data_IF_015230881007
#
_entry.id   IF_015230881007
#
_cell.length_a   1.000
_cell.length_b   1.000
_cell.length_c   1.000
_cell.angle_alpha   90.00
_cell.angle_beta   90.00
_cell.angle_gamma   90.00
#
_symmetry.space_group_name_H-M   'P 1'
#
loop_
_entity.id
_entity.type
_entity.pdbx_description
1 polymer ?
#
# COMPACT_ATOMS: atom_id res chain seq x y z
N UNK A 1 0.34 -9.67 -7.04
CA UNK A 1 -0.81 -8.84 -8.11
C UNK A 1 -0.76 -9.45 -9.41
N UNK A 2 -1.09 -9.48 -10.45
CA UNK A 2 -1.26 -10.08 -11.67
C UNK A 2 -2.19 -9.16 -12.61
N UNK A 3 -1.16 -8.76 -14.08
CA UNK A 3 -1.38 -8.22 -15.01
C UNK A 3 -2.67 -9.05 -16.12
N UNK A 4 -3.52 -9.02 -16.28
CA UNK A 4 -4.80 -10.02 -17.43
C UNK A 4 -4.71 -8.69 -18.48
N UNK A 5 -5.14 -9.37 -19.84
CA UNK A 5 -6.09 -9.35 -20.83
C UNK A 5 -7.17 -8.60 -20.67
N UNK A 6 -7.76 -7.23 -20.55
CA UNK A 6 -9.17 -6.58 -20.68
C UNK A 6 -10.13 -7.86 -21.14
N UNK A 7 -9.84 -8.36 -22.33
CA UNK A 7 -10.96 -9.65 -22.70
C UNK A 7 -11.19 -11.19 -22.04
N UNK A 8 -9.90 -11.12 -20.92
CA UNK A 8 -9.89 -12.37 -20.45
C UNK A 8 -10.91 -12.23 -18.95
N UNK A 9 -11.31 -13.31 -19.32
CA UNK A 9 -12.47 -14.00 -17.81
C UNK A 9 -11.74 -14.68 -17.47
N UNK A 10 -11.44 -14.36 -15.91
CA UNK A 10 -11.05 -14.92 -14.83
C UNK A 10 -11.65 -14.91 -13.27
N UNK A 11 -11.64 -16.15 -12.62
CA UNK A 11 -12.16 -16.09 -11.33
C UNK A 11 -11.20 -15.61 -10.34
N UNK A 12 -11.51 -14.33 -9.60
CA UNK A 12 -10.79 -13.83 -8.91
C UNK A 12 -10.57 -14.34 -7.32
N UNK A 13 -11.65 -15.01 -7.03
CA UNK A 13 -11.57 -15.72 -5.16
C UNK A 13 -11.89 -14.08 -4.31
N UNK A 14 -11.60 -14.39 -3.30
CA UNK A 14 -12.50 -14.07 -2.05
C UNK A 14 -11.20 -12.76 -1.44
N UNK A 15 -9.69 -13.13 -1.96
CA UNK A 15 -8.54 -12.71 -1.56
C UNK A 15 -8.18 -11.27 -2.38
N UNK A 16 -9.09 -10.74 -3.05
CA UNK A 16 -8.40 -9.97 -3.87
C UNK A 16 -8.88 -8.03 -3.35
N UNK A 17 -7.75 -7.45 -3.10
CA UNK A 17 -7.92 -6.69 -2.71
C UNK A 17 -8.32 -4.89 -3.55
N UNK A 18 -7.85 -5.05 -4.77
CA UNK A 18 -7.59 -4.13 -5.89
C UNK A 18 -7.76 -4.82 -6.86
N UNK A 19 -8.35 -3.82 -7.70
CA UNK A 19 -8.67 -4.00 -9.77
C UNK A 19 -8.75 -2.58 -10.20
N UNK A 20 -8.08 -3.11 -10.90
CA UNK A 20 -7.99 -1.02 -12.06
C UNK A 20 -7.64 -1.93 -13.13
N UNK A 21 -7.30 -0.68 -14.21
CA UNK A 21 -6.81 -0.91 -15.29
C UNK A 21 -5.71 -0.69 -15.44
N UNK A 22 -4.39 -1.43 -15.83
CA UNK A 22 -3.25 -0.75 -15.79
C UNK A 22 -3.13 -0.67 -17.11
N UNK A 23 -2.04 0.58 -16.88
CA UNK A 23 -1.27 1.48 -18.50
C UNK A 23 -0.18 1.08 -18.31
N UNK A 24 0.39 0.65 -19.31
CA UNK A 24 1.75 0.38 -19.50
C UNK A 24 2.61 1.61 -19.45
N UNK A 25 3.72 1.40 -18.95
CA UNK A 25 4.65 2.98 -18.90
C UNK A 25 3.89 4.35 -17.72
N UNK A 26 2.91 3.77 -17.15
CA UNK A 26 2.51 4.67 -16.28
C UNK A 26 3.81 5.50 -15.07
N UNK A 27 4.11 6.44 -14.96
CA UNK A 27 4.87 6.64 -14.58
C UNK A 27 4.48 7.90 -13.23
N UNK A 28 3.03 8.04 -13.19
CA UNK A 28 2.28 8.96 -12.41
C UNK A 28 1.76 8.07 -11.04
N UNK A 29 1.15 7.16 -11.76
CA UNK A 29 0.55 6.03 -10.55
C UNK A 29 0.99 5.51 -9.64
N UNK A 30 1.01 5.91 -8.39
CA UNK A 30 2.34 5.32 -7.66
C UNK A 30 1.06 4.51 -6.13
N UNK A 31 1.47 3.31 -5.55
CA UNK A 31 1.32 2.79 -5.33
C UNK A 31 1.84 2.57 -3.80
N UNK A 32 0.75 2.17 -2.41
CA UNK A 32 1.47 2.07 -1.92
C UNK A 32 0.68 1.00 -1.45
N UNK A 33 1.63 0.08 -0.35
CA UNK A 33 1.44 -0.90 0.24
C UNK A 33 1.61 -0.90 1.77
N UNK A 34 1.17 -1.70 2.41
CA UNK A 34 1.33 -1.88 3.99
C UNK A 34 1.44 -3.81 4.07
N UNK A 35 2.65 -4.64 4.23
CA UNK A 35 2.44 -5.88 4.06
C UNK A 35 2.89 -6.05 5.27
N UNK A 36 2.58 -7.45 6.32
CA UNK A 36 3.27 -7.86 7.29
C UNK A 36 4.24 -9.46 6.69
N UNK A 37 5.60 -9.51 7.51
CA UNK A 37 6.34 -10.38 6.80
C UNK A 37 6.29 -11.72 7.69
N UNK A 38 5.31 -12.83 7.13
CA UNK A 38 5.29 -14.00 7.77
C UNK A 38 4.04 -13.54 8.76
N UNK A 39 3.83 -14.60 9.63
CA UNK A 39 2.56 -14.97 10.10
C UNK A 39 2.78 -14.20 11.54
N UNK A 40 3.95 -14.15 12.40
CA UNK A 40 4.09 -13.37 13.52
C UNK A 40 5.69 -12.42 13.13
N UNK A 41 5.29 -12.00 12.02
CA UNK A 41 6.55 -10.60 11.60
C UNK A 41 6.18 -9.51 11.53
N UNK A 42 7.07 -8.56 11.36
CA UNK A 42 6.78 -7.17 11.61
C UNK A 42 6.17 -6.69 10.60
N UNK A 43 5.59 -5.49 10.34
CA UNK A 43 4.88 -5.17 9.58
C UNK A 43 6.02 -3.80 8.29
N UNK A 44 6.10 -3.70 7.22
CA UNK A 44 6.56 -3.15 6.49
C UNK A 44 6.02 -2.00 5.83
N UNK A 45 6.27 -0.76 5.34
CA UNK A 45 5.36 -0.16 4.52
C UNK A 45 6.27 0.60 3.35
N UNK A 46 5.45 0.27 2.53
CA UNK A 46 6.44 0.40 0.95
C UNK A 46 5.49 1.19 -0.54
N UNK A 47 6.52 2.24 -1.11
CA UNK A 47 5.96 2.95 -1.72
C UNK A 47 6.60 2.68 -3.38
N UNK A 48 5.54 2.34 -4.30
CA UNK A 48 6.27 2.22 -5.64
C UNK A 48 5.59 2.27 -6.71
N UNK A 49 6.33 1.98 -8.32
CA UNK A 49 5.40 2.61 -9.32
C UNK A 49 5.86 0.71 -9.86
N UNK A 50 5.10 0.94 -11.17
CA UNK A 50 5.09 -0.13 -11.90
C UNK A 50 4.77 0.16 -13.14
N UNK A 51 5.77 0.25 -13.88
CA UNK A 51 6.41 0.91 -15.07
C UNK A 51 6.16 -0.36 -16.18
N UNK A 52 6.54 -1.67 -15.86
CA UNK A 52 6.72 -2.19 -16.76
C UNK A 52 5.86 -4.10 -16.50
N UNK A 53 5.63 -4.91 -16.93
CA UNK A 53 4.81 -5.82 -16.49
C UNK A 53 5.14 -6.91 -17.42
N UNK A 54 5.27 -8.15 -17.17
CA UNK A 54 5.13 -9.44 -17.83
C UNK A 54 3.70 -9.97 -17.93
N UNK A 55 2.76 -9.93 -18.83
CA UNK A 55 1.04 -10.17 -18.65
C UNK A 55 1.45 -11.48 -17.56
N UNK A 56 0.57 -12.11 -17.16
CA UNK A 56 -0.40 -13.52 -16.35
C UNK A 56 0.96 -13.42 -15.36
N UNK A 57 1.52 -12.86 -14.86
CA UNK A 57 3.02 -12.97 -14.33
C UNK A 57 2.58 -12.98 -12.90
N UNK A 58 2.55 -13.60 -11.58
CA UNK A 58 1.74 -13.15 -10.49
C UNK A 58 3.39 -12.23 -9.99
N UNK A 59 3.29 -11.01 -9.26
CA UNK A 59 4.67 -10.46 -8.31
C UNK A 59 4.61 -10.19 -7.46
N UNK A 60 5.12 -10.60 -6.32
CA UNK A 60 4.89 -10.60 -4.49
C UNK A 60 5.37 -9.27 -4.56
N UNK A 61 4.57 -8.50 -3.59
CA UNK A 61 4.93 -7.55 -2.85
C UNK A 61 5.26 -7.69 -1.83
N UNK A 62 5.09 -8.94 -1.27
CA UNK A 62 6.27 -9.23 0.14
C UNK A 62 7.46 -9.79 -0.13
N UNK A 63 8.12 -10.11 1.32
CA UNK A 63 9.99 -10.86 0.72
C UNK A 63 9.34 -12.40 0.38
N UNK A 64 8.42 -12.85 0.03
CA UNK A 64 8.39 -14.37 0.39
C UNK A 64 8.19 -15.40 1.29
N UNK A 65 8.45 -14.68 2.68
CA UNK A 65 8.34 -15.43 3.66
C UNK A 65 6.72 -16.02 3.93
N UNK A 66 7.09 -17.24 4.37
CA UNK A 66 5.49 -18.34 4.30
C UNK A 66 4.59 -16.87 5.06
N UNK A 67 3.40 -17.36 5.50
CA UNK A 67 2.40 -16.32 5.84
C UNK A 67 2.54 -15.30 6.10
N UNK A 68 3.24 -14.26 4.94
CA UNK A 68 3.25 -13.31 4.64
C UNK A 68 1.81 -13.02 3.65
N UNK A 69 1.52 -11.27 4.09
CA UNK A 69 0.60 -10.85 3.85
C UNK A 69 0.31 -9.29 3.27
N UNK A 70 -0.31 -9.21 2.54
CA UNK A 70 -0.43 -8.06 2.10
C UNK A 70 -1.94 -7.01 3.08
N UNK A 71 -1.80 -6.31 3.81
CA UNK A 71 -2.72 -5.58 4.16
C UNK A 71 -3.04 -4.43 4.42
N UNK A 72 -2.69 -3.47 3.13
CA UNK A 72 -3.27 -2.27 2.72
C UNK A 72 -2.63 -2.27 1.20
N UNK A 73 -3.73 -1.20 0.60
CA UNK A 73 -3.14 -1.12 -0.95
C UNK A 73 -3.98 -0.71 -1.51
N UNK A 74 -3.16 0.73 -1.84
CA UNK A 74 -3.97 1.60 -2.57
C UNK A 74 -2.57 1.78 -4.09
N UNK A 75 -3.80 2.63 -5.00
CA UNK A 75 -3.27 3.39 -6.28
C UNK A 75 -3.46 4.08 -6.27
N UNK A 76 -2.75 5.75 -6.32
CA UNK A 76 -3.23 6.87 -6.25
C UNK A 76 -2.32 7.35 -7.81
N UNK A 77 -3.54 7.26 -9.40
CA UNK A 77 -3.32 8.16 -10.29
C UNK A 77 -2.33 8.88 -10.41
N UNK A 78 -2.05 10.07 -9.41
CA UNK A 78 -1.75 11.31 -9.50
C UNK A 78 -0.68 11.44 -9.14
N UNK A 79 0.25 10.58 -8.04
CA UNK A 79 1.39 10.53 -7.55
C UNK A 79 1.04 10.64 -5.50
N UNK A 80 -0.31 10.61 -5.24
CA UNK A 80 -0.84 11.49 -4.14
C UNK A 80 -0.63 10.66 -3.13
N UNK A 81 0.12 11.05 -1.96
CA UNK A 81 0.77 10.27 -0.78
C UNK A 81 -0.86 10.64 -0.03
N UNK A 82 -0.95 9.40 0.91
CA UNK A 82 -2.06 9.18 2.20
C UNK A 82 -1.61 8.95 3.69
N UNK A 83 -2.18 9.91 4.12
CA UNK A 83 -2.07 9.97 5.43
C UNK A 83 -2.87 8.71 6.23
N UNK A 84 -2.46 7.54 6.75
CA UNK A 84 -3.36 6.52 7.01
C UNK A 84 -2.68 6.69 8.46
N UNK A 85 -4.05 5.77 9.44
CA UNK A 85 -4.25 5.75 10.86
C UNK A 85 -4.01 3.95 10.68
N UNK A 86 -3.13 3.98 11.55
CA UNK A 86 -2.90 2.44 12.07
C UNK A 86 -3.29 2.03 13.22
N UNK A 87 -4.31 1.56 13.70
CA UNK A 87 -4.83 1.03 14.96
C UNK A 87 -3.91 -0.04 15.50
N UNK A 88 -3.15 -0.35 16.57
CA UNK A 88 -2.40 -1.81 17.15
C UNK A 88 -3.96 -2.47 17.60
N UNK A 89 -2.95 -3.50 18.43
CA UNK A 89 -3.82 -4.52 18.67
C UNK A 89 -3.61 -3.99 20.56
N UNK A 90 -5.23 -4.47 21.21
CA UNK A 90 -5.01 -3.84 21.94
C UNK A 90 -4.60 -5.01 23.37
N UNK A 91 -3.69 -4.53 24.11
CA UNK A 91 -2.94 -5.19 25.11
C UNK A 91 -3.87 -5.41 26.04
N UNK A 92 -4.78 -6.08 26.67
CA UNK A 92 -5.70 -6.19 27.71
C UNK A 92 -5.19 -6.41 28.94
N UNK A 93 -3.98 -6.94 28.88
CA UNK A 93 -3.45 -6.76 30.69
C UNK A 93 -3.12 -4.96 30.66
N UNK A 94 -3.28 -4.03 29.80
CA UNK A 94 -2.94 -2.59 29.74
C UNK A 94 -3.91 -1.69 30.13
N UNK A 95 -4.38 -0.79 31.13
CA UNK A 95 -5.69 0.16 31.10
C UNK A 95 -5.69 1.01 30.08
N UNK A 96 -4.59 1.47 29.55
CA UNK A 96 -4.46 2.61 28.23
C UNK A 96 -4.59 1.49 26.91
N UNK A 97 -5.94 1.87 26.58
CA UNK A 97 -6.23 1.03 25.36
C UNK A 97 -6.13 1.63 23.66
N UNK A 98 -5.91 2.76 23.64
CA UNK A 98 -6.08 3.20 22.46
C UNK A 98 -4.39 3.65 21.56
N UNK A 99 -3.80 2.48 21.49
CA UNK A 99 -2.46 3.04 20.63
C UNK A 99 -2.71 3.65 18.78
N UNK A 100 -3.02 4.40 18.58
CA UNK A 100 -2.77 4.75 16.94
C UNK A 100 -1.23 4.83 16.83
N UNK A 101 -1.03 4.89 15.30
CA UNK A 101 0.29 5.26 14.75
C UNK A 101 -0.26 5.80 13.67
N UNK A 102 -0.09 7.43 13.61
CA UNK A 102 -0.42 7.99 11.99
C UNK A 102 0.89 8.11 11.17
N UNK A 103 0.55 7.45 9.98
CA UNK A 103 1.84 7.45 8.60
C UNK A 103 1.83 8.35 7.54
N UNK A 104 2.38 9.15 7.23
CA UNK A 104 2.23 9.85 6.01
C UNK A 104 3.42 9.18 4.81
N UNK A 105 2.44 8.17 3.92
CA UNK A 105 3.38 7.82 2.81
C UNK A 105 4.27 9.20 1.88
N UNK A 106 3.85 9.87 2.20
CA UNK A 106 4.81 10.72 1.12
C UNK A 106 6.45 10.58 1.87
N UNK A 107 6.74 10.56 3.17
CA UNK A 107 7.83 10.08 3.92
C UNK A 107 8.44 8.98 3.70
N UNK A 108 7.58 7.66 2.67
CA UNK A 108 8.35 6.77 2.40
C UNK A 108 8.83 6.73 1.13
N UNK A 109 10.03 7.30 0.71
CA UNK A 109 10.90 6.95 -0.45
C UNK A 109 10.24 5.57 -1.81
N UNK A 110 10.02 5.72 -2.97
CA UNK A 110 9.58 5.11 -3.75
C UNK A 110 10.49 4.20 -4.03
N UNK A 111 10.50 3.09 -4.02
CA UNK A 111 11.15 2.45 -4.43
C UNK A 111 10.57 1.01 -5.53
N UNK A 112 11.63 0.18 -6.22
CA UNK A 112 11.41 -0.98 -6.74
C UNK A 112 10.45 -2.03 -6.06
N UNK A 113 9.15 -2.48 -6.81
CA UNK A 113 7.90 -3.23 -6.28
C UNK A 113 8.54 -4.49 -5.43
N UNK A 114 9.85 -4.87 -5.63
CA UNK A 114 10.47 -6.25 -5.47
C UNK A 114 11.15 -5.60 -4.11
N UNK A 115 11.33 -4.85 -3.73
CA UNK A 115 12.05 -3.93 -2.67
C UNK A 115 11.43 -4.21 -0.83
N UNK A 116 12.23 -4.39 -0.02
CA UNK A 116 11.85 -4.53 1.79
C UNK A 116 11.23 -2.96 1.61
N UNK A 117 10.26 -2.86 2.08
CA UNK A 117 9.65 -1.96 2.61
C UNK A 117 10.60 -1.24 3.76
N UNK A 118 10.16 -0.11 4.38
CA UNK A 118 10.39 0.71 5.58
C UNK A 118 9.84 0.09 6.50
N UNK A 119 10.55 -0.60 7.99
CA UNK A 119 9.99 -0.87 8.95
C UNK A 119 8.48 -0.06 9.61
N UNK A 120 7.39 -0.23 9.45
CA UNK A 120 6.06 0.55 10.07
C UNK A 120 5.94 0.30 11.35
N UNK A 121 5.85 -1.19 11.95
CA UNK A 121 5.79 -1.76 13.73
C UNK A 121 6.32 -3.08 13.74
N UNK A 122 6.69 -3.07 14.62
CA UNK A 122 7.17 -4.37 15.42
C UNK A 122 5.21 -4.90 16.07
N UNK A 123 4.72 -4.41 16.17
CA UNK A 123 3.53 -4.68 17.30
C UNK A 123 2.02 -4.79 16.31
N UNK A 124 1.01 -6.44 16.62
CA UNK A 124 0.11 -6.64 15.32
C UNK A 124 -0.59 -5.32 15.45
N UNK A 125 -1.08 -5.22 14.34
CA UNK A 125 -2.10 -4.14 13.24
C UNK A 125 -3.24 -4.24 13.54
N UNK A 126 -4.47 -3.91 14.28
CA UNK A 126 -5.47 -3.97 14.35
C UNK A 126 -6.54 -3.98 13.12
N UNK A 127 -5.82 -2.89 12.51
CA UNK A 127 -6.87 -2.14 11.43
C UNK A 127 -6.24 -1.10 10.52
N UNK A 128 -6.03 -0.77 9.58
CA UNK A 128 -5.42 0.56 8.50
C UNK A 128 -6.43 0.81 7.61
N UNK A 129 -6.85 2.44 8.54
CA UNK A 129 -7.54 2.98 7.22
C UNK A 129 -7.00 4.23 7.11
N UNK A 130 -7.57 4.73 5.53
CA UNK A 130 -6.83 5.98 4.93
C UNK A 130 -7.71 7.43 6.01
N UNK A 131 -6.75 8.15 6.47
CA UNK A 131 -7.14 9.40 7.13
C UNK A 131 -7.43 10.16 6.24
N UNK A 132 -6.43 10.84 5.21
CA UNK A 132 -6.56 12.01 4.40
C UNK A 132 -5.26 11.75 3.12
N UNK A 133 -6.05 12.55 1.93
CA UNK A 133 -4.71 12.56 0.95
C UNK A 133 -4.12 13.75 1.40
N UNK A 134 -2.72 13.60 0.87
CA UNK A 134 -1.51 14.15 1.05
C UNK A 134 -1.54 15.53 -0.21
N UNK A 135 -0.78 16.37 -0.48
CA UNK A 135 -0.63 17.00 -1.31
C UNK A 135 -0.14 16.35 -2.75
N UNK A 136 -0.86 16.05 -4.09
CA UNK A 136 -0.38 15.52 -5.26
C UNK A 136 0.80 16.46 -6.02
N UNK A 137 1.98 16.40 -6.57
CA UNK A 137 2.28 17.13 -7.26
C UNK A 137 2.34 17.61 -8.27
N UNK A 138 0.82 17.34 -8.45
CA UNK A 138 0.02 17.16 -10.06
C UNK A 138 -0.73 18.46 -9.52
N UNK A 139 -1.45 18.12 -8.74
CA UNK A 139 -2.94 19.11 -8.13
C UNK A 139 -2.21 20.03 -7.87
N UNK A 140 -1.03 20.06 -7.13
CA UNK A 140 -0.22 21.51 -6.42
C UNK A 140 -0.02 22.55 -7.92
N UNK A 141 0.96 21.73 -8.70
CA UNK A 141 0.57 22.25 -10.13
C UNK A 141 -0.68 22.93 -10.62
N UNK A 142 -1.11 22.70 -10.41
CA UNK A 142 -2.62 22.67 -10.89
C UNK A 142 -3.20 23.56 -10.59
N UNK A 143 -3.80 23.75 -9.03
CA UNK A 143 -4.62 24.28 -8.53
C UNK A 143 -4.23 25.36 -7.59
N UNK A 144 -2.61 25.22 -7.21
CA UNK A 144 -1.97 26.10 -5.77
C UNK A 144 -2.55 25.54 -5.18
N UNK A 145 -2.71 26.79 -3.75
CA UNK A 145 -3.09 26.31 -2.39
C UNK A 145 -4.43 26.32 -2.14
N UNK A 146 -5.27 26.07 -2.88
CA UNK A 146 -6.86 26.05 -3.00
C UNK A 146 -6.72 24.81 -1.94
N UNK A 147 -6.39 23.88 -2.02
CA UNK A 147 -6.72 22.56 -1.49
C UNK A 147 -6.96 22.61 -0.05
N UNK A 148 -7.68 21.88 0.35
CA UNK A 148 -7.98 21.73 1.40
C UNK A 148 -8.45 20.33 2.05
#
# INVERSE_FOLDING_TARGET
YKVIKVADKIFVGKNVMHVQVFKRNDKRTTYNAVYRDGKKGFYYIKRFNVTSITRDKEYDLTMGTPGSRVIYFTANPNGEAELIKVTLDIDTTKKKQNIFLEKDFSEVLIKGRASRGNLLTKKSIHRIGLKSHGHSPWADAKYGSTRM
#
